data_IF_320310759984
#
_entry.id   IF_320310759984
#
_cell.length_a   1.000
_cell.length_b   1.000
_cell.length_c   1.000
_cell.angle_alpha   90.00
_cell.angle_beta   90.00
_cell.angle_gamma   90.00
#
_symmetry.space_group_name_H-M   'P 1'
#
loop_
_entity.id
_entity.type
_entity.pdbx_description
1 polymer ?
#
# COMPACT_ATOMS: atom_id res chain seq x y z
N UNK A 1 5.96 -25.87 -26.12
CA UNK A 1 4.35 -25.37 -26.32
C UNK A 1 4.23 -25.57 -24.69
N UNK A 2 4.20 -24.42 -24.35
CA UNK A 2 4.34 -24.21 -22.41
C UNK A 2 2.42 -24.35 -22.63
N UNK A 3 1.87 -25.09 -21.66
CA UNK A 3 0.42 -24.91 -21.46
C UNK A 3 0.42 -24.00 -20.07
N UNK A 4 -0.56 -23.10 -19.99
CA UNK A 4 -1.38 -22.18 -19.00
C UNK A 4 -1.03 -22.53 -17.97
N UNK A 5 -0.64 -22.85 -16.73
CA UNK A 5 -0.97 -22.45 -15.55
C UNK A 5 -1.80 -21.27 -14.77
N UNK A 6 -3.29 -22.02 -15.39
CA UNK A 6 -3.99 -20.91 -14.53
C UNK A 6 -4.12 -21.08 -12.46
N UNK A 7 -4.58 -20.15 -11.94
CA UNK A 7 -4.09 -20.32 -10.35
C UNK A 7 -5.34 -21.62 -9.73
N UNK A 8 -4.65 -22.09 -8.83
CA UNK A 8 -5.98 -23.36 -8.62
C UNK A 8 -6.51 -22.37 -7.58
N UNK A 9 -8.08 -22.32 -7.84
CA UNK A 9 -8.86 -22.13 -6.81
C UNK A 9 -8.12 -22.79 -5.28
N UNK A 10 -7.82 -22.30 -4.00
CA UNK A 10 -8.24 -22.14 -2.79
C UNK A 10 -9.34 -22.82 -2.12
N UNK A 11 -9.41 -24.01 -1.62
CA UNK A 11 -10.86 -24.24 -0.52
C UNK A 11 -10.89 -23.00 0.42
N UNK A 12 -12.29 -22.42 0.14
CA UNK A 12 -13.12 -21.37 1.06
C UNK A 12 -13.02 -22.11 2.72
N UNK A 13 -12.48 -21.74 3.75
CA UNK A 13 -12.33 -22.13 4.91
C UNK A 13 -12.37 -21.26 5.91
N UNK A 14 -13.22 -21.56 6.77
CA UNK A 14 -13.34 -20.55 7.46
C UNK A 14 -13.20 -20.44 8.99
N UNK A 15 -12.15 -19.76 9.64
CA UNK A 15 -12.39 -19.57 10.82
C UNK A 15 -12.56 -17.76 11.31
N UNK A 16 -13.29 -17.81 12.53
CA UNK A 16 -13.74 -16.24 12.83
C UNK A 16 -12.72 -15.83 14.00
N UNK A 17 -11.40 -15.96 13.59
CA UNK A 17 -9.80 -15.38 13.86
C UNK A 17 -8.54 -15.35 13.21
N UNK A 18 -7.86 -15.81 12.32
CA UNK A 18 -8.25 -17.32 12.02
C UNK A 18 -8.97 -17.19 10.47
N UNK A 19 -8.93 -15.83 9.79
CA UNK A 19 -9.41 -15.00 8.77
C UNK A 19 -8.84 -15.53 7.15
N UNK A 20 -7.61 -16.14 7.29
CA UNK A 20 -6.71 -16.19 6.07
C UNK A 20 -6.77 -17.92 5.89
N UNK A 21 -6.63 -18.24 4.94
CA UNK A 21 -6.20 -19.50 4.54
C UNK A 21 -4.70 -19.76 4.48
N UNK A 22 -4.52 -21.22 4.41
CA UNK A 22 -3.30 -21.44 4.54
C UNK A 22 -2.16 -21.20 3.66
N UNK A 23 -2.81 -20.71 2.49
CA UNK A 23 -1.76 -19.73 1.02
C UNK A 23 -1.25 -18.55 1.76
N UNK A 24 -2.18 -18.00 2.66
CA UNK A 24 -1.92 -16.38 2.81
C UNK A 24 -0.29 -15.83 3.49
N UNK A 25 -0.34 -14.81 3.40
CA UNK A 25 0.01 -13.72 1.84
C UNK A 25 0.27 -14.43 0.82
N UNK A 26 1.23 -15.33 1.04
CA UNK A 26 1.71 -16.35 -0.32
C UNK A 26 3.19 -16.25 -0.08
N UNK A 27 3.43 -17.45 -0.26
CA UNK A 27 5.26 -17.29 -0.66
C UNK A 27 6.39 -16.25 -0.96
N UNK A 28 5.79 -15.47 -1.78
CA UNK A 28 6.51 -14.22 -2.18
C UNK A 28 6.29 -13.23 -1.36
N UNK A 29 4.87 -12.73 -0.87
CA UNK A 29 4.48 -11.38 -0.82
C UNK A 29 5.66 -10.77 0.31
N UNK A 30 5.81 -11.36 1.37
CA UNK A 30 6.93 -10.57 2.34
C UNK A 30 8.36 -10.29 1.44
N UNK A 31 8.76 -11.44 0.57
CA UNK A 31 9.76 -10.76 0.22
C UNK A 31 9.83 -9.57 -0.76
N UNK A 32 8.24 -9.75 -1.45
CA UNK A 32 8.18 -8.60 -2.57
C UNK A 32 8.18 -7.56 -1.53
N UNK A 33 7.41 -7.17 -0.73
CA UNK A 33 6.75 -6.28 0.44
C UNK A 33 8.24 -5.32 0.72
N UNK A 34 9.01 -6.36 1.12
CA UNK A 34 10.65 -5.63 1.11
C UNK A 34 11.18 -5.26 0.35
N UNK A 35 11.06 -5.84 -0.76
CA UNK A 35 11.48 -5.03 -2.10
C UNK A 35 10.95 -3.74 -2.43
N UNK A 36 9.90 -3.60 -2.32
CA UNK A 36 9.17 -2.65 -1.98
C UNK A 36 9.36 -1.62 -1.20
N UNK A 37 9.41 -1.81 -0.43
CA UNK A 37 9.97 -1.25 0.96
C UNK A 37 11.16 -0.18 0.43
N UNK A 38 12.42 -1.16 0.14
CA UNK A 38 13.57 -0.56 -0.34
C UNK A 38 13.92 0.16 -1.76
N UNK A 39 12.83 0.16 -2.41
CA UNK A 39 12.45 0.81 -3.45
C UNK A 39 11.95 2.18 -3.65
N UNK A 40 10.94 1.68 -2.27
CA UNK A 40 10.17 3.26 -1.77
C UNK A 40 10.88 4.44 -1.00
N UNK A 41 12.52 3.68 -0.07
CA UNK A 41 13.58 4.85 0.11
C UNK A 41 14.09 5.77 -1.22
N UNK A 42 13.88 5.38 -2.22
CA UNK A 42 15.10 5.86 -3.97
C UNK A 42 13.80 6.62 -4.44
N UNK A 43 13.89 7.88 -4.10
CA UNK A 43 13.23 9.20 -4.56
C UNK A 43 13.32 9.48 -5.69
N UNK A 44 14.91 9.41 -6.18
CA UNK A 44 15.68 9.43 -7.18
C UNK A 44 14.77 8.29 -8.55
N UNK A 45 15.02 7.60 -8.04
CA UNK A 45 14.23 6.07 -9.05
C UNK A 45 12.65 5.98 -9.52
N UNK A 46 11.87 7.16 -8.81
CA UNK A 46 10.84 7.43 -9.18
C UNK A 46 10.56 8.76 -9.32
N UNK A 47 11.00 9.77 -9.60
CA UNK A 47 10.83 11.20 -9.81
C UNK A 47 9.49 12.14 -9.63
N UNK A 48 8.89 12.64 -10.28
CA UNK A 48 7.70 12.86 -9.76
C UNK A 48 6.74 11.61 -9.55
N UNK A 49 6.81 10.58 -9.65
CA UNK A 49 5.45 9.21 -9.43
C UNK A 49 6.02 8.85 -7.66
N UNK A 50 6.91 9.50 -7.32
CA UNK A 50 7.72 8.62 -6.15
C UNK A 50 6.84 8.88 -4.57
N UNK A 51 6.39 10.10 -4.46
CA UNK A 51 5.11 10.06 -3.68
C UNK A 51 3.72 9.07 -3.91
N UNK A 52 3.11 8.91 -5.09
CA UNK A 52 2.26 7.80 -5.29
C UNK A 52 3.01 6.50 -5.45
N UNK A 53 3.85 6.06 -5.42
CA UNK A 53 4.68 4.57 -5.14
C UNK A 53 4.88 4.48 -3.66
N UNK A 54 5.26 5.37 -2.86
CA UNK A 54 5.69 5.04 -1.59
C UNK A 54 4.19 5.38 -0.40
N UNK A 55 3.70 6.27 -0.51
CA UNK A 55 2.15 5.90 0.02
C UNK A 55 1.45 4.76 -0.19
N UNK A 56 1.84 4.04 -1.67
CA UNK A 56 1.13 2.96 -1.81
C UNK A 56 1.55 1.59 -1.48
N UNK A 57 3.06 1.17 -0.97
CA UNK A 57 3.77 0.32 -0.84
C UNK A 57 3.23 0.50 0.56
N UNK A 58 3.30 1.81 1.58
CA UNK A 58 3.05 2.22 3.26
C UNK A 58 2.15 1.97 3.53
N UNK A 59 1.05 1.83 3.09
CA UNK A 59 -0.40 1.52 3.06
C UNK A 59 -1.24 0.02 2.64
N UNK A 60 -0.36 -0.17 2.06
CA UNK A 60 -0.12 -1.70 1.49
C UNK A 60 0.11 -2.91 3.04
N UNK A 61 1.56 -1.97 3.31
CA UNK A 61 2.24 -2.69 4.30
C UNK A 61 1.12 -2.32 5.38
N UNK A 62 1.03 -1.18 6.23
CA UNK A 62 -0.03 -0.45 7.19
C UNK A 62 -1.34 -1.54 7.10
N UNK A 63 -2.06 -2.13 5.47
CA UNK A 63 -3.17 -2.96 6.04
C UNK A 63 -2.58 -4.19 6.15
N UNK A 64 -1.52 -5.24 5.33
CA UNK A 64 -1.02 -6.45 5.76
C UNK A 64 -0.64 -6.20 7.36
N UNK A 65 -0.48 -5.48 7.93
CA UNK A 65 0.02 -5.49 9.30
C UNK A 65 -1.41 -5.50 10.44
N UNK A 66 -2.34 -4.89 10.12
CA UNK A 66 -3.45 -4.77 10.31
C UNK A 66 -4.50 -5.99 10.04
N UNK A 67 -4.02 -6.58 8.96
CA UNK A 67 -4.72 -7.92 8.55
C UNK A 67 -4.05 -8.85 9.63
N UNK A 68 -2.95 -8.72 10.00
CA UNK A 68 -2.12 -9.69 11.02
C UNK A 68 -2.57 -9.58 12.85
N UNK A 69 -3.00 -8.29 12.97
CA UNK A 69 -3.37 -8.01 14.22
C UNK A 69 -2.15 -7.09 14.67
N UNK A 70 -1.14 -7.11 13.78
CA UNK A 70 -0.25 -5.53 14.62
C UNK A 70 -0.78 -4.22 14.18
N UNK A 71 -1.32 -4.07 15.28
CA UNK A 71 -2.27 -2.83 15.11
C UNK A 71 -0.95 -1.41 15.71
N UNK A 72 -0.09 -1.95 16.01
CA UNK A 72 1.00 -0.74 16.27
C UNK A 72 1.86 -0.15 15.43
N UNK A 73 2.52 -1.64 14.66
CA UNK A 73 3.06 -1.22 13.32
C UNK A 73 2.06 -0.63 12.26
N UNK A 74 1.23 -1.33 12.15
CA UNK A 74 0.37 -0.78 10.95
C UNK A 74 -0.19 0.81 11.04
N UNK A 75 -0.11 1.13 12.41
CA UNK A 75 -0.52 3.09 12.44
C UNK A 75 0.69 3.53 12.22
N UNK A 76 2.00 3.22 12.64
CA UNK A 76 3.21 3.81 12.02
C UNK A 76 3.39 4.06 10.92
N UNK A 77 2.90 2.82 10.14
CA UNK A 77 3.11 2.49 8.70
C UNK A 77 1.65 3.67 7.73
N UNK A 78 0.78 4.30 8.84
CA UNK A 78 -0.10 5.01 8.16
C UNK A 78 0.42 6.31 8.23
N UNK A 79 0.96 6.74 9.96
CA UNK A 79 1.59 7.71 10.11
C UNK A 79 2.94 8.22 8.88
N UNK A 80 3.45 7.34 8.63
CA UNK A 80 4.30 8.27 7.46
C UNK A 80 3.84 7.93 6.32
N UNK A 81 2.59 7.58 5.95
CA UNK A 81 1.82 8.03 4.84
C UNK A 81 1.00 9.16 4.77
N UNK A 82 0.55 9.64 6.34
CA UNK A 82 0.39 11.15 6.55
C UNK A 82 0.99 11.99 6.25
N UNK A 83 2.38 12.17 6.84
CA UNK A 83 3.35 13.07 6.85
C UNK A 83 3.92 13.10 5.54
N UNK A 84 4.25 12.50 4.83
CA UNK A 84 4.53 12.06 3.50
C UNK A 84 3.66 13.33 2.87
N UNK A 85 2.26 12.95 2.94
CA UNK A 85 1.36 13.79 1.90
C UNK A 85 1.32 15.10 2.59
N UNK A 86 1.16 14.83 3.61
CA UNK A 86 0.99 16.32 4.34
C UNK A 86 2.27 17.50 4.18
N UNK A 87 3.54 16.89 4.18
CA UNK A 87 4.97 17.57 3.52
C UNK A 87 4.97 17.71 1.89
N UNK A 88 3.93 16.80 0.94
CA UNK A 88 3.94 17.19 -0.18
C UNK A 88 2.82 18.69 -0.45
N UNK A 89 1.99 18.57 0.29
CA UNK A 89 1.01 19.51 0.23
C UNK A 89 1.20 21.20 0.81
N UNK A 90 2.41 20.87 1.55
CA UNK A 90 3.34 22.21 2.41
C UNK A 90 4.14 22.81 1.21
N UNK A 91 4.63 21.61 0.41
CA UNK A 91 5.71 22.32 -0.87
C UNK A 91 4.41 22.62 -1.97
N UNK A 92 3.95 22.22 -2.32
CA UNK A 92 2.83 23.23 -3.35
C UNK A 92 1.59 23.83 -2.78
N UNK A 93 1.96 24.22 -2.00
CA UNK A 93 1.02 25.54 -1.09
C UNK A 93 1.51 26.81 -1.47
N UNK A 94 2.46 26.85 -3.01
CA UNK A 94 2.78 28.00 -3.41
C UNK A 94 1.24 28.18 -4.35
N UNK A 95 1.08 29.70 -4.24
CA UNK A 95 -0.69 29.76 -4.88
C UNK A 95 -1.20 30.01 -6.27
N UNK A 96 -0.44 29.10 -6.68
CA UNK A 96 -0.80 28.57 -8.57
C UNK A 96 -1.00 27.44 -8.81
N UNK A 97 -0.89 26.62 -7.99
CA UNK A 97 -1.23 25.03 -8.25
C UNK A 97 -2.20 24.51 -7.50
N UNK A 98 -3.27 24.62 -8.59
CA UNK A 98 -4.46 23.48 -7.57
C UNK A 98 -5.06 22.06 -7.50
N UNK A 99 -3.61 21.93 -7.68
CA UNK A 99 -3.21 20.27 -7.73
C UNK A 99 -3.21 19.52 -6.69
N UNK A 100 -4.77 19.20 -6.30
CA UNK A 100 -4.79 18.66 -5.14
C UNK A 100 -3.92 16.75 -4.94
N UNK A 101 -3.48 16.69 -4.22
CA UNK A 101 -2.81 15.16 -4.13
C UNK A 101 -3.69 14.35 -4.10
N UNK A 102 -3.91 13.09 -5.30
CA UNK A 102 -4.89 11.93 -5.46
C UNK A 102 -3.97 10.57 -5.78
N UNK A 103 -4.04 10.48 -4.28
CA UNK A 103 -3.31 8.94 -5.12
C UNK A 103 -4.25 7.41 -4.67
N UNK A 104 -4.36 7.23 -6.14
CA UNK A 104 -5.43 5.54 -6.36
C UNK A 104 -4.42 4.14 -5.53
N UNK A 105 -5.77 3.79 -5.53
CA UNK A 105 -5.00 2.25 -3.97
C UNK A 105 -6.60 1.15 -5.22
N UNK A 106 -5.11 1.00 -6.41
CA UNK A 106 -5.82 -0.28 -7.25
C UNK A 106 -6.25 -1.69 -6.48
N UNK A 107 -6.27 -1.48 -4.97
CA UNK A 107 -6.37 -2.98 -4.26
C UNK A 107 -7.36 -3.13 -4.12
N UNK A 108 -8.46 -1.43 -3.52
CA UNK A 108 -9.27 -1.44 -3.27
C UNK A 108 -10.69 -0.89 -3.83
N UNK A 109 -11.79 -2.14 -3.41
CA UNK A 109 -12.92 -1.58 -4.51
C UNK A 109 -13.38 -0.48 -3.56
N UNK A 110 -13.61 -0.23 -2.30
CA UNK A 110 -14.20 0.97 -1.49
C UNK A 110 -13.02 1.35 -0.75
N UNK A 111 -13.22 3.19 -1.17
CA UNK A 111 -12.44 3.72 -0.40
C UNK A 111 -11.11 3.55 -1.62
N UNK A 112 -10.91 3.44 -2.48
CA UNK A 112 -9.97 3.10 -3.38
C UNK A 112 -8.87 4.21 -3.69
N UNK A 113 -8.86 5.48 -3.03
CA UNK A 113 -8.97 7.31 -2.94
C UNK A 113 -8.19 7.95 -2.02
N UNK A 114 -7.17 8.03 -1.53
CA UNK A 114 -6.29 9.13 -0.89
C UNK A 114 -5.94 10.13 -1.66
N UNK A 115 -6.18 11.10 -0.68
CA UNK A 115 -6.55 12.53 -0.64
C UNK A 115 -6.57 13.09 0.51
N UNK A 116 -5.92 14.63 0.51
CA UNK A 116 -5.98 15.43 1.73
C UNK A 116 -7.37 15.81 1.70
N UNK A 117 -8.26 15.99 2.72
CA UNK A 117 -9.70 16.36 2.24
C UNK A 117 -9.18 17.75 3.49
N UNK A 118 -10.35 19.05 3.22
CA UNK A 118 -10.22 20.57 3.95
C UNK A 118 -11.49 19.44 5.51
#
# INVERSE_FOLDING_TARGET
MLLPVSPRNGPSASSANGKFGPDFPGTHFLGDLLQLSFASSQRDLFEASWLQFAVRVYWLKARFLALQGEMEQALENYDVCTEMLQHSAALEAIPDSDKRVVIRLPNLHVDSVVSLEE
#
